data_IF_116106945880
#
_entry.id   IF_116106945880
#
_cell.length_a   1.000
_cell.length_b   1.000
_cell.length_c   1.000
_cell.angle_alpha   90.00
_cell.angle_beta   90.00
_cell.angle_gamma   90.00
#
_symmetry.space_group_name_H-M   'P 1'
#
loop_
_entity.id
_entity.type
_entity.pdbx_description
1 polymer ?
#
# COMPACT_ATOMS: atom_id res chain seq x y z
N UNK A 1 6.09 -1.57 11.35
CA UNK A 1 5.71 -0.18 12.27
C UNK A 1 5.47 0.82 11.44
N UNK A 2 4.28 0.99 12.03
CA UNK A 2 3.90 2.96 11.06
C UNK A 2 4.29 3.65 12.30
N UNK A 3 4.69 5.24 11.54
CA UNK A 3 4.25 6.20 12.69
C UNK A 3 3.22 6.77 12.73
N UNK A 4 3.17 7.35 14.36
CA UNK A 4 1.96 8.59 14.90
C UNK A 4 2.85 9.23 15.00
N UNK A 5 2.39 10.20 13.59
CA UNK A 5 2.88 11.41 13.12
C UNK A 5 2.23 12.41 14.29
N UNK A 6 1.18 12.15 15.12
CA UNK A 6 0.64 13.45 16.05
C UNK A 6 1.68 13.03 17.38
N UNK A 7 2.15 11.71 17.61
CA UNK A 7 3.01 12.13 18.78
C UNK A 7 4.52 12.13 18.21
N UNK A 8 4.77 11.88 17.53
CA UNK A 8 6.01 12.28 17.24
C UNK A 8 6.53 13.51 16.82
N UNK A 9 5.10 14.05 16.36
CA UNK A 9 5.66 15.94 16.01
C UNK A 9 4.47 16.74 16.89
N UNK A 10 4.33 17.05 18.17
CA UNK A 10 3.83 17.26 18.74
C UNK A 10 3.38 18.79 18.36
N UNK A 11 1.97 19.04 18.29
CA UNK A 11 2.02 20.17 17.78
C UNK A 11 1.78 21.13 16.20
N UNK A 12 2.42 19.68 15.53
CA UNK A 12 2.81 19.83 13.95
C UNK A 12 2.05 19.30 13.19
N UNK A 13 0.71 18.64 13.63
CA UNK A 13 -0.04 17.43 13.10
C UNK A 13 -1.62 17.76 13.81
N UNK A 14 -2.88 17.78 13.85
CA UNK A 14 -3.93 17.89 14.28
C UNK A 14 -3.93 16.18 14.91
N UNK A 15 -4.72 16.44 16.21
CA UNK A 15 -5.00 15.22 16.78
C UNK A 15 -5.59 14.27 15.96
N UNK A 16 -5.66 13.13 16.52
CA UNK A 16 -6.17 11.84 16.07
C UNK A 16 -7.68 12.04 15.96
N UNK A 17 -8.36 11.55 15.26
CA UNK A 17 -9.95 11.41 14.96
C UNK A 17 -9.92 9.96 14.45
N UNK A 18 -11.77 9.66 14.62
CA UNK A 18 -11.43 7.93 14.20
C UNK A 18 -11.53 7.74 12.22
N UNK A 19 -11.66 9.22 11.43
CA UNK A 19 -11.40 8.99 10.21
C UNK A 19 -9.74 8.78 9.99
N UNK A 20 -9.06 9.60 11.02
CA UNK A 20 -7.53 10.15 10.84
C UNK A 20 -6.73 9.66 12.09
N UNK A 21 -6.92 8.28 12.37
CA UNK A 21 -6.01 7.61 13.67
C UNK A 21 -4.82 7.95 13.68
N UNK A 22 -3.91 8.57 12.87
CA UNK A 22 -2.55 9.25 13.33
C UNK A 22 -2.21 10.48 13.08
N UNK A 23 -3.70 11.17 13.40
CA UNK A 23 -3.95 12.50 12.94
C UNK A 23 -3.67 13.38 11.86
N UNK A 24 -3.61 14.60 11.54
CA UNK A 24 -4.26 15.15 10.08
C UNK A 24 -3.19 16.16 10.10
N UNK A 25 -2.85 16.78 8.75
CA UNK A 25 -2.12 17.24 8.30
C UNK A 25 -2.57 18.63 8.47
N UNK A 26 -2.09 19.45 8.84
CA UNK A 26 -2.56 21.16 9.07
C UNK A 26 -1.81 22.41 8.30
N UNK A 27 -2.52 23.02 8.09
CA UNK A 27 -2.07 24.77 7.35
C UNK A 27 -1.53 25.62 8.54
N UNK A 28 -0.28 26.40 8.78
CA UNK A 28 0.12 27.28 9.80
C UNK A 28 -1.05 28.06 9.59
N UNK A 29 -1.25 28.61 10.35
CA UNK A 29 -2.18 29.78 11.37
C UNK A 29 -2.04 30.70 10.56
N UNK A 30 -0.87 31.38 9.95
CA UNK A 30 -0.63 32.78 9.22
C UNK A 30 0.43 32.27 8.55
N UNK A 31 0.76 33.62 6.97
CA UNK A 31 1.89 33.48 6.39
C UNK A 31 3.76 33.18 7.49
N UNK A 32 3.43 33.80 8.30
CA UNK A 32 4.81 33.88 8.99
C UNK A 32 4.94 32.45 10.30
N UNK A 33 3.66 32.12 10.54
CA UNK A 33 3.52 31.49 11.74
C UNK A 33 4.91 29.53 11.50
N UNK A 34 4.92 29.01 12.12
CA UNK A 34 5.61 28.18 12.20
C UNK A 34 5.11 26.58 13.26
N UNK A 35 3.75 26.79 12.52
CA UNK A 35 2.56 25.43 13.74
C UNK A 35 2.19 24.80 12.70
N UNK A 36 2.44 25.07 11.18
CA UNK A 36 1.84 23.89 10.66
C UNK A 36 2.50 22.68 10.19
N UNK A 37 2.35 21.37 9.49
CA UNK A 37 2.66 20.68 9.39
C UNK A 37 3.71 20.65 8.03
N UNK A 38 4.62 19.66 8.14
CA UNK A 38 6.03 19.86 7.19
C UNK A 38 6.50 18.84 6.97
N UNK A 39 7.07 18.13 6.33
CA UNK A 39 8.35 17.11 5.70
C UNK A 39 8.97 17.28 7.02
N UNK A 40 9.17 15.58 7.43
CA UNK A 40 9.98 15.46 8.68
C UNK A 40 10.59 14.30 7.91
N UNK A 41 12.12 14.02 8.21
CA UNK A 41 13.03 12.91 7.89
C UNK A 41 12.28 11.26 8.32
N UNK A 42 11.73 11.12 9.91
CA UNK A 42 11.28 10.23 9.92
C UNK A 42 9.71 9.86 9.29
N UNK A 43 8.61 10.67 8.98
CA UNK A 43 7.27 10.66 8.24
C UNK A 43 8.02 10.31 6.93
N UNK A 44 9.05 10.87 6.12
CA UNK A 44 9.11 10.21 4.87
C UNK A 44 10.46 8.81 4.39
N UNK A 45 10.47 8.54 5.40
CA UNK A 45 11.44 7.31 5.51
C UNK A 45 9.94 6.39 6.15
N UNK A 46 9.17 6.76 6.76
CA UNK A 46 8.21 5.73 7.00
C UNK A 46 7.55 5.26 5.98
N UNK A 47 6.81 6.08 5.33
CA UNK A 47 6.01 5.36 3.64
C UNK A 47 7.57 4.97 2.92
N UNK A 48 8.63 5.52 3.06
CA UNK A 48 9.70 4.80 1.80
C UNK A 48 9.81 3.30 2.65
N UNK A 49 9.91 3.36 3.53
CA UNK A 49 10.29 1.61 4.37
C UNK A 49 9.09 1.33 3.68
N UNK A 50 7.38 1.51 4.16
CA UNK A 50 6.36 0.59 3.29
C UNK A 50 6.75 0.45 2.12
N UNK A 51 6.86 1.28 0.87
CA UNK A 51 7.17 1.01 -0.50
C UNK A 51 8.43 0.14 -0.27
N UNK A 52 9.86 0.10 0.25
CA UNK A 52 10.97 -0.69 0.22
C UNK A 52 10.63 -2.27 0.54
N UNK A 53 9.28 -1.96 1.65
CA UNK A 53 8.88 -3.59 2.14
C UNK A 53 8.38 -4.22 1.11
N UNK A 54 7.65 -3.77 0.06
CA UNK A 54 6.36 -3.93 -0.84
C UNK A 54 7.23 -5.14 -1.89
N UNK A 55 8.39 -3.57 -2.27
CA UNK A 55 9.41 -4.49 -3.50
C UNK A 55 10.58 -5.43 -3.11
N UNK A 56 10.10 -5.18 -1.84
CA UNK A 56 11.31 -6.85 -1.45
C UNK A 56 10.71 -8.14 -1.34
N UNK A 57 9.51 -7.85 -1.18
CA UNK A 57 8.49 -9.43 -0.40
C UNK A 57 7.98 -10.00 -2.24
N UNK A 58 7.80 -9.19 -2.58
CA UNK A 58 7.45 -9.07 -4.84
C UNK A 58 9.00 -9.63 -5.73
N UNK A 59 10.07 -9.26 -4.30
CA UNK A 59 11.09 -9.56 -5.32
C UNK A 59 11.90 -8.61 -6.66
N UNK A 60 11.08 -7.86 -6.26
CA UNK A 60 11.29 -6.71 -7.51
C UNK A 60 12.42 -5.59 -6.79
N UNK A 61 13.82 -5.35 -8.05
CA UNK A 61 14.71 -4.49 -7.72
C UNK A 61 14.23 -3.33 -8.33
N UNK A 62 14.57 -2.05 -7.91
CA UNK A 62 14.45 -0.67 -8.07
C UNK A 62 15.36 -0.22 -9.79
N UNK A 63 14.49 -0.04 -10.64
CA UNK A 63 15.45 0.28 -12.01
C UNK A 63 15.91 1.89 -12.12
N UNK A 64 15.55 2.68 -11.00
CA UNK A 64 15.86 3.58 -10.69
C UNK A 64 15.34 5.14 -11.74
N UNK A 65 14.23 4.46 -12.53
CA UNK A 65 13.14 5.48 -13.27
C UNK A 65 11.95 5.66 -12.20
N UNK A 66 11.52 6.98 -12.49
CA UNK A 66 10.20 7.16 -11.16
C UNK A 66 8.87 6.77 -12.23
N UNK A 67 8.28 5.99 -10.85
CA UNK A 67 6.92 5.36 -11.31
C UNK A 67 6.23 6.22 -11.74
N UNK A 68 5.14 6.16 -12.80
CA UNK A 68 4.33 6.60 -13.29
C UNK A 68 2.96 6.54 -13.65
N UNK A 69 1.84 7.05 -14.00
CA UNK A 69 0.87 6.18 -13.96
C UNK A 69 0.09 4.84 -15.10
N UNK A 70 1.24 4.78 -16.30
CA UNK A 70 1.78 3.66 -17.23
C UNK A 70 2.47 2.77 -16.55
N UNK A 71 3.40 3.15 -15.70
CA UNK A 71 4.20 1.82 -15.47
C UNK A 71 4.96 2.20 -14.20
N UNK A 72 4.77 1.36 -13.06
CA UNK A 72 5.00 1.60 -12.31
C UNK A 72 5.31 -0.14 -11.10
N UNK A 73 7.03 -0.15 -10.79
CA UNK A 73 7.28 -0.60 -9.82
C UNK A 73 6.63 -1.05 -8.34
N UNK A 74 6.12 0.08 -7.35
CA UNK A 74 5.39 -0.23 -6.39
C UNK A 74 3.87 -0.45 -6.83
N UNK A 75 3.44 -0.46 -7.92
CA UNK A 75 1.80 -0.89 -8.25
C UNK A 75 2.02 -2.56 -8.85
N UNK A 76 3.09 -2.64 -9.48
CA UNK A 76 3.54 -4.18 -9.43
C UNK A 76 3.96 -4.86 -8.78
N UNK A 77 4.99 -4.69 -7.48
CA UNK A 77 5.21 -5.02 -6.05
C UNK A 77 3.67 -5.33 -5.22
N UNK A 78 2.85 -4.51 -5.34
CA UNK A 78 1.44 -4.68 -4.60
C UNK A 78 0.72 -5.59 -5.11
N UNK A 79 0.80 -6.14 -6.07
CA UNK A 79 -0.10 -7.45 -6.72
C UNK A 79 1.16 -8.28 -6.54
N UNK A 80 2.06 -8.19 -6.89
CA UNK A 80 2.99 -9.47 -6.53
C UNK A 80 2.65 -10.13 -4.93
N UNK A 81 3.08 -9.06 -4.23
CA UNK A 81 2.79 -8.76 -2.90
C UNK A 81 1.52 -9.95 -1.99
N UNK A 82 0.71 -9.29 -2.91
CA UNK A 82 -0.86 -9.87 -2.26
C UNK A 82 -0.99 -11.56 -3.08
N UNK A 83 -0.22 -11.38 -4.11
CA UNK A 83 -0.38 -12.84 -4.76
C UNK A 83 0.75 -14.04 -3.96
N UNK A 84 1.64 -13.49 -3.49
CA UNK A 84 2.33 -14.52 -2.80
C UNK A 84 1.79 -14.73 -1.23
N UNK A 85 0.72 -14.07 -0.94
CA UNK A 85 -0.28 -14.29 0.32
C UNK A 85 -1.55 -14.94 0.09
N UNK A 86 -1.82 -15.42 -1.22
CA UNK A 86 -2.98 -16.11 -1.40
C UNK A 86 -2.63 -17.36 -1.92
N UNK A 87 -3.31 -18.45 -1.49
CA UNK A 87 -3.40 -19.46 -2.33
C UNK A 87 -3.66 -19.96 -3.69
N UNK A 88 -2.86 -21.08 -4.22
CA UNK A 88 -3.17 -20.50 -5.80
C UNK A 88 -4.43 -21.36 -6.28
N UNK A 89 -5.50 -21.54 -5.31
CA UNK A 89 -6.92 -21.64 -5.62
C UNK A 89 -7.33 -19.91 -5.88
N UNK A 90 -6.96 -19.10 -5.29
CA UNK A 90 -7.75 -18.22 -4.65
C UNK A 90 -7.43 -17.34 -6.10
N UNK A 91 -5.97 -17.42 -6.87
CA UNK A 91 -5.37 -17.04 -7.94
C UNK A 91 -6.59 -17.63 -9.23
N UNK A 92 -6.82 -18.20 -9.63
CA UNK A 92 -7.43 -19.12 -10.47
C UNK A 92 -8.80 -18.63 -10.72
N UNK A 93 -8.97 -18.01 -12.02
CA UNK A 93 -10.49 -18.46 -12.63
C UNK A 93 -11.39 -19.61 -12.47
N UNK A 94 -12.41 -19.28 -12.42
CA UNK A 94 -13.43 -20.57 -12.58
C UNK A 94 -13.64 -20.86 -13.82
N UNK A 95 -13.78 -21.64 -14.53
CA UNK A 95 -14.13 -22.29 -15.65
C UNK A 95 -13.32 -23.65 -15.89
N UNK A 96 -13.56 -23.95 -17.46
CA UNK A 96 -13.04 -25.69 -17.90
C UNK A 96 -11.77 -25.45 -18.41
N UNK A 97 -10.94 -24.63 -18.11
CA UNK A 97 -9.45 -24.68 -19.10
C UNK A 97 -8.53 -25.35 -18.07
N UNK A 98 -7.91 -25.51 -18.62
CA UNK A 98 -6.08 -25.81 -17.60
C UNK A 98 -6.37 -25.48 -16.65
N UNK A 99 -5.87 -25.31 -15.64
CA UNK A 99 -5.14 -24.92 -14.16
C UNK A 99 -6.28 -23.56 -13.68
N UNK A 100 -7.81 -24.10 -14.46
CA UNK A 100 -8.42 -23.49 -13.70
C UNK A 100 -9.53 -23.74 -12.61
N UNK A 101 -10.13 -23.30 -11.88
CA UNK A 101 -10.76 -23.73 -10.82
C UNK A 101 -12.34 -24.40 -11.73
N UNK A 102 -12.82 -25.63 -11.71
CA UNK A 102 -13.75 -26.25 -12.30
C UNK A 102 -15.20 -25.42 -11.25
N UNK A 103 -15.85 -25.15 -12.39
CA UNK A 103 -17.43 -24.45 -11.92
C UNK A 103 -18.45 -26.02 -11.64
N UNK A 104 -19.31 -25.71 -10.58
CA UNK A 104 -20.20 -26.83 -10.31
C UNK A 104 -20.76 -26.93 -11.52
N UNK A 105 -21.14 -26.53 -12.70
CA UNK A 105 -22.05 -26.73 -13.70
C UNK A 105 -20.87 -27.99 -14.38
N UNK A 106 -19.70 -27.88 -14.17
CA UNK A 106 -18.87 -29.11 -15.13
C UNK A 106 -18.84 -30.33 -14.32
N UNK A 107 -19.56 -30.12 -13.22
CA UNK A 107 -20.02 -32.22 -12.65
C UNK A 107 -21.23 -32.10 -12.86
N UNK A 108 -21.90 -31.45 -13.56
CA UNK A 108 -23.65 -32.10 -13.46
C UNK A 108 -23.62 -32.40 -14.20
N UNK A 109 -23.42 -33.35 -15.46
CA UNK A 109 -23.65 -34.61 -16.10
C UNK A 109 -22.65 -35.76 -16.22
N UNK A 110 -22.50 -36.37 -14.67
CA UNK A 110 -22.26 -37.16 -14.33
C UNK A 110 -22.22 -38.72 -15.33
N UNK A 111 -22.56 -38.38 -16.26
CA UNK A 111 -22.91 -39.17 -17.06
C UNK A 111 -22.03 -38.91 -19.05
#
# INVERSE_FOLDING_TARGET
MALNRSNKYPGRFSAPTVTRPQGAFKNRTSPTAQDGSYLEQDWANDWDGFFARMLTVAGITPNGNVDSGSSSQYFDAMVAAIKANLGTAAQRNVGTAANQIPDISNFTSGT
#
